data_IF_884283834361
#
_entry.id   IF_884283834361
#
_cell.length_a   1.000
_cell.length_b   1.000
_cell.length_c   1.000
_cell.angle_alpha   90.00
_cell.angle_beta   90.00
_cell.angle_gamma   90.00
#
_symmetry.space_group_name_H-M   'P 1'
#
loop_
_entity.id
_entity.type
_entity.pdbx_description
1 polymer ?
#
# COMPACT_ATOMS: atom_id res chain seq x y z
N UNK A 1 -36.80 -16.51 -11.78
CA UNK A 1 -35.99 -16.90 -12.26
C UNK A 1 -36.04 -18.50 -10.58
N UNK A 2 -35.92 -19.16 -10.67
CA UNK A 2 -35.99 -19.88 -9.94
C UNK A 2 -34.84 -20.31 -9.01
N UNK A 3 -35.04 -20.26 -7.73
CA UNK A 3 -34.00 -19.55 -6.59
C UNK A 3 -33.03 -20.74 -6.82
N UNK A 4 -33.43 -22.08 -6.92
CA UNK A 4 -32.63 -23.53 -6.98
C UNK A 4 -32.31 -23.99 -7.63
N UNK A 5 -32.12 -23.18 -9.05
CA UNK A 5 -31.71 -23.38 -10.17
C UNK A 5 -29.99 -22.59 -10.15
N UNK A 6 -29.98 -21.19 -9.89
CA UNK A 6 -28.99 -20.39 -10.06
C UNK A 6 -27.49 -21.26 -9.69
N UNK A 7 -26.48 -21.03 -10.27
CA UNK A 7 -25.62 -21.95 -9.95
C UNK A 7 -24.74 -20.58 -8.73
N UNK A 8 -24.21 -21.80 -7.57
CA UNK A 8 -22.91 -21.34 -7.02
C UNK A 8 -21.29 -21.31 -7.26
N UNK A 9 -20.79 -20.52 -7.40
CA UNK A 9 -18.97 -20.14 -7.54
C UNK A 9 -18.92 -20.66 -6.11
N UNK A 10 -17.74 -20.94 -5.86
CA UNK A 10 -16.93 -20.99 -5.12
C UNK A 10 -15.57 -21.05 -5.34
N UNK A 11 -14.67 -20.10 -4.74
CA UNK A 11 -12.76 -20.40 -5.29
C UNK A 11 -12.48 -20.42 -3.76
N UNK A 12 -11.46 -21.55 -3.91
CA UNK A 12 -11.02 -22.04 -2.58
C UNK A 12 -9.54 -22.07 -2.95
N UNK A 13 -8.66 -22.50 -1.60
CA UNK A 13 -6.92 -22.67 -1.67
C UNK A 13 -6.78 -23.73 -0.36
N UNK A 14 -6.21 -24.78 -0.71
CA UNK A 14 -5.92 -25.17 0.32
C UNK A 14 -6.72 -25.49 1.71
N UNK A 15 -7.79 -25.80 1.33
CA UNK A 15 -9.37 -25.67 2.56
C UNK A 15 -10.04 -26.59 2.82
N UNK A 16 -9.85 -27.66 2.81
CA UNK A 16 -10.79 -29.20 2.58
C UNK A 16 -11.78 -28.82 3.24
N UNK A 17 -11.46 -28.54 4.66
CA UNK A 17 -12.15 -28.46 5.66
C UNK A 17 -13.39 -27.07 5.47
N UNK A 18 -12.86 -26.13 5.20
CA UNK A 18 -13.93 -25.03 4.98
C UNK A 18 -15.15 -25.29 3.70
N UNK A 19 -14.49 -25.84 2.91
CA UNK A 19 -15.38 -26.23 1.90
C UNK A 19 -16.38 -27.02 2.29
N UNK A 20 -15.89 -28.27 3.13
CA UNK A 20 -16.77 -29.08 3.67
C UNK A 20 -17.39 -28.41 4.10
N UNK A 21 -17.45 -27.23 5.17
CA UNK A 21 -18.61 -27.04 5.92
C UNK A 21 -19.44 -26.16 5.44
N UNK A 22 -18.76 -25.22 4.16
CA UNK A 22 -19.85 -24.58 3.34
C UNK A 22 -20.26 -25.29 2.86
N UNK A 23 -20.57 -26.64 2.01
CA UNK A 23 -21.05 -27.22 1.56
C UNK A 23 -22.03 -27.90 2.27
N UNK A 24 -21.83 -28.80 3.75
CA UNK A 24 -22.16 -28.99 4.04
C UNK A 24 -23.61 -28.10 4.94
N UNK A 25 -23.51 -26.71 4.90
CA UNK A 25 -24.49 -25.84 5.74
C UNK A 25 -25.41 -25.73 4.17
N UNK A 26 -24.45 -25.21 3.25
CA UNK A 26 -25.46 -25.27 1.89
C UNK A 26 -26.30 -25.77 1.78
N UNK A 27 -26.11 -27.33 1.54
CA UNK A 27 -27.24 -28.67 1.28
C UNK A 27 -28.03 -28.48 1.91
N UNK A 28 -28.14 -28.20 3.49
CA UNK A 28 -29.19 -28.50 3.95
C UNK A 28 -30.27 -27.70 3.98
N UNK A 29 -30.61 -26.38 2.94
CA UNK A 29 -31.18 -25.52 2.21
C UNK A 29 -31.14 -25.41 0.63
N UNK A 30 -30.25 -25.63 0.43
CA UNK A 30 -29.86 -25.25 -1.49
C UNK A 30 -29.62 -26.50 -1.76
N UNK A 31 -30.41 -27.25 -3.34
CA UNK A 31 -29.77 -28.23 -3.94
C UNK A 31 -28.95 -27.63 -5.25
N UNK A 32 -28.92 -26.31 -5.32
CA UNK A 32 -28.43 -25.89 -6.36
C UNK A 32 -27.03 -26.18 -6.75
N UNK A 33 -26.43 -26.42 -8.32
CA UNK A 33 -25.20 -26.71 -8.37
C UNK A 33 -24.46 -26.05 -7.96
N UNK A 34 -23.00 -26.57 -7.39
CA UNK A 34 -21.92 -25.96 -6.94
C UNK A 34 -20.66 -26.18 -8.00
N UNK A 35 -19.86 -25.28 -8.53
CA UNK A 35 -18.72 -24.86 -8.83
C UNK A 35 -17.60 -24.62 -7.79
N UNK A 36 -17.01 -25.49 -7.70
CA UNK A 36 -15.48 -25.44 -6.85
C UNK A 36 -14.45 -25.02 -7.29
N UNK A 37 -14.25 -23.72 -7.62
CA UNK A 37 -12.72 -23.35 -8.52
C UNK A 37 -11.46 -23.45 -7.08
N UNK A 38 -10.97 -24.94 -7.81
CA UNK A 38 -9.74 -25.05 -6.86
C UNK A 38 -8.46 -24.85 -7.34
N UNK A 39 -7.72 -24.10 -6.59
CA UNK A 39 -6.38 -23.36 -6.61
C UNK A 39 -5.60 -24.35 -5.76
N UNK A 40 -5.48 -25.14 -5.28
CA UNK A 40 -4.72 -26.34 -4.13
C UNK A 40 -3.93 -26.64 -5.12
N UNK A 41 -2.51 -26.94 -4.24
CA UNK A 41 -1.24 -27.82 -4.79
C UNK A 41 -1.75 -29.08 -4.95
N UNK A 42 -0.99 -29.96 -5.64
CA UNK A 42 -1.12 -31.57 -6.04
C UNK A 42 -1.12 -32.40 -4.95
N UNK A 43 -0.56 -32.30 -3.56
CA UNK A 43 -0.82 -32.71 -2.66
C UNK A 43 -2.37 -32.36 -1.65
N UNK A 44 -2.81 -31.15 -1.97
CA UNK A 44 -4.19 -30.73 -1.21
C UNK A 44 -4.81 -30.91 -2.33
N UNK A 45 -5.08 -31.55 -3.15
CA UNK A 45 -6.57 -31.76 -4.35
C UNK A 45 -6.71 -33.31 -3.89
N UNK A 46 -6.13 -34.18 -3.68
CA UNK A 46 -7.00 -35.50 -2.72
C UNK A 46 -8.08 -34.86 -1.82
N UNK A 47 -7.47 -34.20 -1.03
CA UNK A 47 -8.24 -33.91 0.41
C UNK A 47 -9.34 -32.86 0.08
N UNK A 48 -9.30 -32.36 -0.96
CA UNK A 48 -10.38 -31.17 -1.70
C UNK A 48 -10.92 -32.47 -2.36
N UNK A 49 -11.33 -33.25 -2.90
CA UNK A 49 -11.65 -34.36 -3.66
C UNK A 49 -12.58 -34.93 -2.74
N UNK A 50 -12.13 -35.36 -1.34
CA UNK A 50 -12.18 -36.07 -0.40
C UNK A 50 -13.76 -35.09 0.18
N UNK A 51 -13.35 -33.80 0.27
CA UNK A 51 -13.89 -33.11 1.29
C UNK A 51 -15.42 -32.71 0.04
N UNK A 52 -14.87 -32.48 -0.80
CA UNK A 52 -16.54 -32.42 -1.86
C UNK A 52 -17.36 -33.58 -2.47
N UNK A 53 -16.86 -34.50 -2.20
CA UNK A 53 -16.98 -36.25 -2.71
C UNK A 53 -18.87 -36.33 -1.95
N UNK A 54 -19.08 -36.01 -0.84
CA UNK A 54 -20.16 -36.65 -0.73
C UNK A 54 -21.07 -35.85 -0.82
N UNK A 55 -21.15 -34.36 -1.41
CA UNK A 55 -21.99 -33.62 -1.68
C UNK A 55 -22.48 -33.69 -3.45
N UNK A 56 -23.52 -34.09 -3.72
CA UNK A 56 -24.29 -33.82 -4.92
C UNK A 56 -24.18 -32.75 -5.62
N UNK A 57 -24.19 -33.13 -6.90
CA UNK A 57 -24.33 -31.70 -7.80
C UNK A 57 -23.04 -30.79 -7.90
N UNK A 58 -22.35 -31.44 -7.36
CA UNK A 58 -20.75 -29.94 -6.88
C UNK A 58 -19.74 -30.84 -8.06
N UNK A 59 -19.36 -29.63 -9.05
CA UNK A 59 -18.32 -29.51 -9.85
C UNK A 59 -17.31 -28.89 -9.30
N UNK A 60 -16.02 -30.12 -9.21
CA UNK A 60 -14.48 -29.49 -8.84
C UNK A 60 -13.54 -29.20 -10.25
N UNK A 61 -13.59 -28.02 -10.23
CA UNK A 61 -12.54 -27.72 -11.28
C UNK A 61 -11.17 -27.58 -10.87
N UNK A 62 -10.25 -27.97 -10.45
CA UNK A 62 -8.44 -28.24 -10.33
C UNK A 62 -7.54 -26.78 -11.40
N UNK A 63 -7.22 -26.23 -10.88
CA UNK A 63 -6.36 -25.83 -11.68
C UNK A 63 -4.92 -26.21 -11.29
N UNK A 64 -3.80 -26.76 -10.16
CA UNK A 64 -3.17 -27.47 -9.82
C UNK A 64 -2.05 -26.18 -9.50
N UNK A 65 -2.46 -25.04 -9.14
CA UNK A 65 -1.81 -24.35 -8.60
C UNK A 65 -2.26 -22.98 -8.19
N UNK A 66 -1.93 -21.94 -7.37
CA UNK A 66 -2.65 -20.83 -6.48
C UNK A 66 -3.28 -19.75 -7.76
N UNK A 67 -4.88 -20.31 -8.42
CA UNK A 67 -5.10 -19.20 -8.92
C UNK A 67 -5.94 -17.93 -8.27
N UNK A 68 -5.89 -18.45 -7.33
CA UNK A 68 -6.29 -16.64 -6.43
C UNK A 68 -7.33 -16.56 -6.58
N UNK A 69 -8.06 -15.34 -5.37
CA UNK A 69 -9.72 -15.47 -5.06
C UNK A 69 -10.02 -14.56 -6.56
N UNK A 70 -9.48 -13.47 -6.85
CA UNK A 70 -10.10 -12.24 -7.81
C UNK A 70 -9.73 -13.46 -9.47
N UNK A 71 -8.88 -13.90 -9.80
CA UNK A 71 -8.71 -14.63 -11.12
C UNK A 71 -9.22 -15.89 -11.44
N UNK A 72 -9.21 -16.78 -9.82
CA UNK A 72 -10.44 -17.94 -9.55
C UNK A 72 -12.36 -17.20 -10.23
N UNK A 73 -12.62 -16.28 -9.53
CA UNK A 73 -13.78 -15.56 -10.14
C UNK A 73 -13.98 -14.90 -11.63
N UNK A 74 -12.86 -14.49 -12.13
CA UNK A 74 -12.54 -13.86 -13.42
C UNK A 74 -13.07 -15.61 -14.76
N UNK A 75 -12.27 -16.48 -14.17
CA UNK A 75 -12.37 -17.57 -14.52
C UNK A 75 -13.08 -18.37 -14.59
N UNK A 76 -14.02 -18.43 -13.39
CA UNK A 76 -15.76 -18.76 -13.38
C UNK A 76 -16.63 -18.48 -13.98
N UNK A 77 -16.24 -16.60 -14.45
CA UNK A 77 -17.27 -15.93 -14.90
C UNK A 77 -17.26 -16.03 -16.71
N UNK A 78 -15.99 -16.60 -16.98
CA UNK A 78 -15.11 -16.80 -18.17
C UNK A 78 -15.67 -18.29 -18.66
N UNK A 79 -15.54 -19.00 -17.90
CA UNK A 79 -15.24 -20.55 -18.42
C UNK A 79 -16.72 -21.61 -18.16
N UNK A 80 -16.81 -21.21 -17.05
CA UNK A 80 -17.85 -22.08 -16.39
C UNK A 80 -19.53 -21.65 -17.02
N UNK A 81 -20.14 -22.75 -17.15
CA UNK A 81 -21.67 -22.22 -18.06
C UNK A 81 -22.46 -21.58 -16.44
N UNK A 82 -22.21 -20.48 -16.50
CA UNK A 82 -23.16 -20.12 -15.26
C UNK A 82 -24.78 -19.74 -15.62
N UNK A 83 -25.38 -19.55 -16.69
CA UNK A 83 -25.79 -18.88 -17.12
C UNK A 83 -26.54 -17.43 -16.99
N UNK A 84 -27.52 -16.55 -16.98
CA UNK A 84 -27.74 -15.31 -16.81
C UNK A 84 -27.07 -14.63 -15.39
N UNK A 85 -27.33 -15.49 -14.38
CA UNK A 85 -27.18 -15.20 -13.16
C UNK A 85 -26.65 -16.41 -12.42
N UNK A 86 -25.40 -16.04 -11.22
CA UNK A 86 -24.70 -17.12 -11.00
C UNK A 86 -24.72 -16.26 -9.16
N UNK A 87 -24.50 -17.19 -7.74
CA UNK A 87 -24.15 -16.48 -6.71
C UNK A 87 -22.55 -17.06 -6.62
N UNK A 88 -22.28 -15.94 -6.49
CA UNK A 88 -20.67 -16.23 -5.51
C UNK A 88 -20.68 -16.34 -4.23
N UNK A 89 -20.05 -17.56 -3.41
CA UNK A 89 -19.83 -17.29 -2.05
C UNK A 89 -18.24 -17.74 -1.79
N UNK A 90 -18.23 -16.96 -0.46
CA UNK A 90 -16.17 -17.44 0.02
C UNK A 90 -16.60 -18.55 0.66
N UNK A 91 -15.62 -19.61 0.49
CA UNK A 91 -15.17 -20.90 0.52
C UNK A 91 -15.24 -21.12 2.22
N UNK A 92 -15.25 -20.03 3.26
CA UNK A 92 -15.59 -19.64 4.96
C UNK A 92 -16.72 -19.05 5.18
N UNK A 93 -18.22 -19.66 4.26
CA UNK A 93 -19.15 -19.22 4.56
C UNK A 93 -19.93 -20.22 5.29
N UNK A 94 -20.61 -19.78 6.17
CA UNK A 94 -21.83 -21.06 6.73
C UNK A 94 -23.03 -20.41 6.20
N UNK A 95 -23.85 -21.19 6.12
CA UNK A 95 -25.32 -20.86 5.74
C UNK A 95 -26.33 -21.61 6.89
N UNK A 96 -26.66 -20.52 7.62
CA UNK A 96 -27.23 -20.51 9.00
C UNK A 96 -28.88 -21.05 8.87
N UNK A 97 -29.52 -20.35 7.69
CA UNK A 97 -30.80 -20.03 7.15
C UNK A 97 -31.04 -19.68 5.83
N UNK A 98 -32.52 -20.18 5.14
CA UNK A 98 -33.24 -20.77 4.07
C UNK A 98 -33.29 -18.73 3.89
N UNK A 99 -33.93 -19.04 2.83
CA UNK A 99 -34.03 -17.60 2.19
C UNK A 99 -33.20 -16.31 1.52
N UNK A 100 -31.70 -16.73 1.80
CA UNK A 100 -31.41 -15.46 1.66
C UNK A 100 -30.73 -15.47 0.17
N UNK A 101 -31.19 -16.32 -0.85
CA UNK A 101 -30.53 -16.48 -2.30
C UNK A 101 -32.05 -15.85 -2.92
N UNK A 102 -33.27 -16.12 -2.20
CA UNK A 102 -34.70 -15.81 -2.29
C UNK A 102 -34.62 -14.38 -2.37
N UNK A 103 -33.89 -13.63 -1.37
CA UNK A 103 -34.25 -11.97 -0.92
C UNK A 103 -33.53 -11.27 -1.82
N UNK A 104 -31.96 -11.93 -2.15
CA UNK A 104 -31.30 -11.02 -2.95
C UNK A 104 -31.59 -11.43 -4.32
N UNK A 105 -32.05 -12.62 -4.96
CA UNK A 105 -32.80 -12.53 -6.13
C UNK A 105 -34.02 -11.41 -6.82
N UNK A 106 -34.80 -11.73 -4.97
CA UNK A 106 -36.12 -10.25 -5.61
C UNK A 106 -35.37 -8.70 -5.62
N UNK A 107 -34.41 -8.41 -5.26
CA UNK A 107 -33.37 -7.21 -5.16
C UNK A 107 -32.89 -7.10 -6.40
N UNK A 108 -32.56 -8.29 -7.70
CA UNK A 108 -31.65 -8.28 -8.81
C UNK A 108 -32.42 -7.83 -9.94
N UNK A 109 -31.87 -6.66 -10.71
CA UNK A 109 -33.01 -5.86 -11.59
C UNK A 109 -31.74 -6.39 -12.90
N UNK A 110 -31.96 -6.43 -14.29
CA UNK A 110 -31.93 -6.82 -15.28
C UNK A 110 -30.37 -5.84 -15.12
N UNK A 111 -30.27 -4.75 -15.17
CA UNK A 111 -29.19 -3.75 -15.59
C UNK A 111 -28.29 -3.81 -14.33
N UNK A 112 -28.68 -4.85 -12.92
CA UNK A 112 -27.47 -5.05 -11.68
C UNK A 112 -26.33 -5.43 -12.20
N UNK A 113 -25.20 -4.69 -11.78
CA UNK A 113 -24.32 -5.90 -11.72
C UNK A 113 -24.13 -6.91 -10.87
N UNK A 114 -24.70 -6.57 -9.75
CA UNK A 114 -24.79 -7.57 -8.55
C UNK A 114 -25.51 -7.11 -7.34
N UNK A 115 -25.60 -7.63 -6.41
CA UNK A 115 -26.91 -7.62 -5.35
C UNK A 115 -25.83 -8.43 -4.15
N UNK A 116 -25.92 -7.23 -2.90
CA UNK A 116 -24.76 -7.88 -1.85
C UNK A 116 -24.12 -6.80 -0.81
N UNK A 117 -23.84 -7.14 0.25
CA UNK A 117 -23.24 -6.34 0.77
C UNK A 117 -21.90 -5.10 -0.38
N UNK A 118 -22.48 -4.10 0.28
CA UNK A 118 -21.57 -2.48 -0.16
C UNK A 118 -21.36 -1.62 0.86
N UNK A 119 -20.10 -1.61 0.83
CA UNK A 119 -19.10 -1.08 1.51
C UNK A 119 -18.29 0.35 0.49
N UNK A 120 -17.37 1.37 1.43
CA UNK A 120 -16.71 2.30 0.57
C UNK A 120 -15.40 1.46 0.56
N UNK A 121 -14.31 1.79 -0.15
CA UNK A 121 -12.89 1.86 0.28
C UNK A 121 -12.43 2.62 -0.79
N UNK A 122 -10.90 2.71 -0.30
CA UNK A 122 -10.32 4.08 -1.59
C UNK A 122 -9.95 3.26 -2.84
N UNK A 123 -9.01 4.14 -4.26
CA UNK A 123 -8.81 3.50 -4.78
C UNK A 123 -7.54 2.25 -5.08
N UNK A 124 -6.77 1.57 -3.56
CA UNK A 124 -6.17 0.89 -3.87
C UNK A 124 -7.11 -0.50 -3.50
N UNK A 125 -8.17 -0.16 -2.80
CA UNK A 125 -9.37 -1.45 -2.41
C UNK A 125 -9.28 -1.03 -0.71
N UNK A 126 -8.72 -0.24 0.30
CA UNK A 126 -9.04 -0.68 1.42
C UNK A 126 -10.17 0.34 2.04
N UNK A 127 -10.73 -0.56 2.90
CA UNK A 127 -12.38 0.08 3.35
C UNK A 127 -11.96 1.60 4.37
N UNK A 128 -12.97 2.40 3.57
CA UNK A 128 -12.78 4.08 4.15
C UNK A 128 -14.43 4.36 4.76
N UNK A 129 -14.51 5.11 5.49
CA UNK A 129 -16.16 5.66 6.04
C UNK A 129 -16.28 6.18 4.20
N UNK A 130 -17.54 6.87 4.24
CA UNK A 130 -17.68 7.51 3.13
C UNK A 130 -17.84 8.76 3.08
N UNK A 131 -16.78 9.10 1.92
CA UNK A 131 -15.85 10.09 2.26
C UNK A 131 -15.91 10.97 0.57
N UNK A 132 -15.41 12.60 0.09
CA UNK A 132 -15.48 12.47 -1.25
C UNK A 132 -14.20 12.16 -1.77
N UNK A 133 -14.63 11.07 -3.02
CA UNK A 133 -13.84 10.30 -3.82
C UNK A 133 -13.94 8.70 -3.29
N UNK A 134 -14.66 8.20 -1.97
CA UNK A 134 -15.05 7.16 -1.61
C UNK A 134 -15.81 5.71 -3.09
N UNK A 135 -14.98 4.94 -3.08
CA UNK A 135 -15.40 4.16 -4.38
C UNK A 135 -16.80 2.85 -3.91
N UNK A 136 -18.18 2.58 -4.40
CA UNK A 136 -19.08 1.84 -3.60
C UNK A 136 -18.05 0.23 -4.04
N UNK A 137 -18.09 -0.55 -3.11
CA UNK A 137 -17.33 -1.85 -3.20
C UNK A 137 -17.91 -2.81 -3.11
N UNK A 138 -18.81 -3.67 -4.00
CA UNK A 138 -19.41 -5.08 -3.84
C UNK A 138 -18.53 -5.65 -3.01
N UNK A 139 -18.59 -6.54 -1.71
CA UNK A 139 -18.08 -7.56 -0.98
C UNK A 139 -18.32 -8.71 -1.64
N UNK A 140 -16.77 -9.83 -1.83
CA UNK A 140 -17.16 -10.52 -2.89
C UNK A 140 -17.89 -12.15 -1.51
N UNK A 141 -17.58 -12.31 -0.46
CA UNK A 141 -17.97 -13.19 0.25
C UNK A 141 -19.01 -13.60 0.50
N UNK A 142 -20.59 -12.89 -0.32
CA UNK A 142 -21.82 -12.95 -0.52
C UNK A 142 -22.21 -11.76 -1.79
N UNK A 143 -22.44 -12.60 -3.20
CA UNK A 143 -22.47 -11.49 -4.05
C UNK A 143 -23.72 -12.34 -4.92
N UNK A 144 -24.77 -12.11 -5.49
CA UNK A 144 -25.69 -12.68 -6.32
C UNK A 144 -25.53 -11.75 -7.90
N UNK A 145 -24.70 -12.35 -8.82
CA UNK A 145 -24.50 -10.98 -9.97
C UNK A 145 -24.98 -11.71 -11.12
N UNK A 146 -25.11 -10.57 -12.00
CA UNK A 146 -25.46 -10.69 -13.36
C UNK A 146 -24.45 -11.19 -14.30
N UNK A 147 -24.56 -11.88 -14.83
CA UNK A 147 -23.38 -12.46 -15.63
C UNK A 147 -22.77 -11.89 -16.41
N UNK A 148 -24.08 -11.57 -17.02
CA UNK A 148 -24.01 -10.90 -18.71
C UNK A 148 -23.68 -9.43 -18.60
N UNK A 149 -23.73 -9.02 -17.29
CA UNK A 149 -23.48 -7.43 -16.62
C UNK A 149 -22.16 -7.09 -16.54
N UNK A 150 -21.50 -8.38 -15.34
CA UNK A 150 -20.31 -8.62 -15.26
C UNK A 150 -19.46 -8.35 -16.44
N UNK A 151 -19.97 -9.16 -17.39
CA UNK A 151 -18.79 -9.44 -18.64
C UNK A 151 -18.74 -8.10 -19.54
N UNK A 152 -19.19 -7.44 -19.17
CA UNK A 152 -19.23 -6.29 -19.82
C UNK A 152 -18.05 -5.12 -19.36
N UNK A 153 -17.88 -5.28 -18.15
CA UNK A 153 -16.71 -4.69 -17.14
C UNK A 153 -16.06 -5.17 -16.89
N UNK A 154 -14.55 -4.49 -16.23
CA UNK A 154 -13.13 -5.19 -16.46
C UNK A 154 -13.55 -6.75 -15.37
N UNK A 155 -13.25 -7.93 -15.75
CA UNK A 155 -13.03 -8.86 -14.51
C UNK A 155 -11.73 -8.84 -13.00
N UNK A 156 -12.77 -9.43 -12.11
CA UNK A 156 -12.09 -9.45 -11.09
C UNK A 156 -10.44 -9.70 -11.50
N UNK A 157 -9.47 -9.43 -10.59
CA UNK A 157 -7.88 -9.62 -10.83
C UNK A 157 -7.30 -9.53 -9.99
N UNK A 158 -7.47 -8.82 -8.96
CA UNK A 158 -6.66 -8.97 -7.11
C UNK A 158 -6.61 -10.08 -6.16
N UNK A 159 -5.95 -9.94 -5.76
CA UNK A 159 -6.27 -11.31 -4.61
C UNK A 159 -7.03 -10.69 -3.36
N UNK A 160 -6.52 -9.61 -2.98
CA UNK A 160 -7.35 -9.22 -1.88
C UNK A 160 -8.17 -8.81 -1.33
N UNK A 161 -8.39 -7.43 -2.71
CA UNK A 161 -9.90 -7.14 -3.44
C UNK A 161 -10.45 -7.14 -4.64
N UNK A 162 -10.76 -8.53 -4.91
CA UNK A 162 -10.81 -8.73 -6.28
C UNK A 162 -12.26 -8.31 -7.04
N UNK A 163 -12.89 -7.18 -6.36
CA UNK A 163 -13.56 -6.40 -6.81
C UNK A 163 -13.33 -5.39 -7.05
N UNK A 164 -12.24 -5.05 -6.89
CA UNK A 164 -11.29 -3.55 -6.76
C UNK A 164 -11.71 -2.76 -8.42
N UNK A 165 -11.06 -3.67 -8.96
CA UNK A 165 -10.79 -3.23 -10.94
C UNK A 165 -12.31 -3.27 -11.43
N UNK A 166 -12.87 -3.85 -11.12
CA UNK A 166 -14.90 -3.47 -11.88
C UNK A 166 -15.51 -2.45 -11.34
N UNK A 167 -14.91 -2.56 -9.39
CA UNK A 167 -16.11 -1.47 -9.15
C UNK A 167 -15.28 0.31 -9.33
N UNK A 168 -13.88 0.40 -9.47
CA UNK A 168 -13.21 1.36 -9.98
C UNK A 168 -14.01 1.68 -11.23
N UNK A 169 -13.99 1.21 -12.02
CA UNK A 169 -14.36 1.18 -13.57
C UNK A 169 -16.22 1.75 -13.61
N UNK A 170 -16.60 0.85 -13.17
CA UNK A 170 -17.86 1.57 -12.27
C UNK A 170 -18.16 2.84 -12.01
N UNK A 171 -17.23 3.54 -10.81
CA UNK A 171 -16.93 4.30 -10.27
C UNK A 171 -16.94 5.53 -11.28
N UNK A 172 -15.60 5.02 -11.43
CA UNK A 172 -15.11 6.08 -12.56
C UNK A 172 -15.89 6.41 -14.27
N UNK A 173 -16.93 5.44 -14.45
CA UNK A 173 -17.73 6.10 -15.56
C UNK A 173 -19.69 6.18 -15.23
N UNK A 174 -19.45 6.89 -13.78
CA UNK A 174 -20.57 7.63 -13.06
C UNK A 174 -21.96 5.95 -12.63
N UNK A 175 -21.24 4.81 -13.03
CA UNK A 175 -22.26 4.05 -12.84
C UNK A 175 -22.46 2.80 -11.70
N UNK A 176 -22.31 3.26 -10.70
CA UNK A 176 -22.37 2.95 -8.99
C UNK A 176 -23.58 2.23 -8.78
N UNK A 177 -24.71 2.73 -9.81
CA UNK A 177 -26.11 2.58 -9.27
C UNK A 177 -26.76 1.12 -9.88
N UNK A 178 -25.28 0.46 -10.58
CA UNK A 178 -25.24 -0.73 -11.17
C UNK A 178 -25.12 -2.00 -9.44
N UNK A 179 -24.85 -1.24 -8.63
CA UNK A 179 -24.59 -2.09 -7.31
C UNK A 179 -26.10 -2.01 -6.83
N UNK A 180 -26.71 -2.99 -6.24
CA UNK A 180 -27.24 -3.06 -4.95
C UNK A 180 -27.42 -3.23 -3.59
N UNK A 181 -26.92 -2.51 -3.20
CA UNK A 181 -26.74 -2.97 -1.54
C UNK A 181 -28.06 -4.10 -0.28
N UNK A 182 -27.89 -4.77 0.07
CA UNK A 182 -28.57 -4.88 1.30
C UNK A 182 -27.77 -5.01 2.21
N UNK A 183 -28.19 -4.40 3.76
CA UNK A 183 -27.66 -3.63 5.02
C UNK A 183 -27.40 -5.53 5.94
N UNK A 184 -28.36 -6.12 5.31
CA UNK A 184 -28.15 -7.39 6.27
C UNK A 184 -26.91 -8.40 5.75
N UNK A 185 -26.64 -8.40 4.11
CA UNK A 185 -25.67 -9.20 3.84
C UNK A 185 -24.29 -8.64 4.29
N UNK A 186 -24.40 -7.07 4.03
CA UNK A 186 -23.01 -6.30 4.95
C UNK A 186 -23.04 -6.67 6.35
N UNK A 187 -24.35 -6.64 7.09
CA UNK A 187 -23.89 -7.21 8.45
C UNK A 187 -23.91 -9.15 8.88
N UNK A 188 -24.13 -9.56 7.57
CA UNK A 188 -23.85 -10.98 7.96
C UNK A 188 -22.20 -11.20 7.59
N UNK A 189 -21.94 -10.64 6.22
CA UNK A 189 -20.46 -11.21 6.27
C UNK A 189 -19.38 -10.50 7.02
N UNK A 190 -19.91 -9.25 8.07
CA UNK A 190 -19.16 -8.76 8.93
C UNK A 190 -18.32 -9.65 10.33
N UNK A 191 -17.42 -9.61 10.88
CA UNK A 191 -17.34 -9.92 11.86
C UNK A 191 -18.03 -9.74 13.34
N UNK A 192 -18.13 -10.34 14.21
CA UNK A 192 -18.87 -9.91 15.35
C UNK A 192 -20.77 -9.17 15.47
N UNK A 193 -20.78 -9.71 14.29
CA UNK A 193 -22.61 -8.94 14.19
C UNK A 193 -23.60 -10.44 14.41
N UNK A 194 -24.48 -9.86 14.80
CA UNK A 194 -25.50 -11.22 14.55
C UNK A 194 -26.07 -11.37 13.40
N UNK A 195 -26.04 -12.52 13.12
CA UNK A 195 -26.02 -13.09 11.68
C UNK A 195 -27.38 -13.47 11.64
N UNK A 196 -28.07 -12.97 10.81
CA UNK A 196 -29.30 -13.09 9.41
C UNK A 196 -29.89 -14.23 9.16
N UNK A 197 -28.61 -15.08 8.13
CA UNK A 197 -28.79 -16.04 7.07
C UNK A 197 -27.54 -16.84 7.22
N UNK A 198 -26.57 -16.00 6.91
CA UNK A 198 -25.22 -16.75 6.58
C UNK A 198 -23.96 -16.03 7.75
N UNK A 199 -23.18 -16.69 7.70
CA UNK A 199 -22.04 -16.53 8.62
C UNK A 199 -20.67 -16.74 8.13
N UNK A 200 -19.52 -15.73 8.16
CA UNK A 200 -18.76 -15.28 7.47
C UNK A 200 -17.20 -15.51 8.36
N UNK A 201 -16.69 -16.77 8.56
CA UNK A 201 -15.64 -16.64 9.54
C UNK A 201 -14.47 -16.01 9.62
N UNK A 202 -14.35 -15.58 8.64
CA UNK A 202 -13.07 -14.77 8.27
C UNK A 202 -11.62 -14.82 8.38
N UNK A 203 -11.55 -16.29 8.83
CA UNK A 203 -9.88 -16.73 9.06
C UNK A 203 -9.47 -18.01 8.52
N UNK A 204 -10.10 -18.74 7.50
CA UNK A 204 -10.26 -20.08 7.20
C UNK A 204 -8.94 -20.40 6.21
N UNK A 205 -8.69 -19.41 5.59
CA UNK A 205 -7.64 -19.69 4.54
C UNK A 205 -5.96 -19.22 4.95
N UNK A 206 -6.19 -18.44 6.22
CA UNK A 206 -4.86 -17.89 6.85
C UNK A 206 -4.16 -18.48 7.94
N UNK A 207 -5.66 -19.54 8.49
CA UNK A 207 -5.17 -20.42 9.46
C UNK A 207 -5.15 -21.81 9.33
N UNK A 208 -5.20 -22.15 8.37
CA UNK A 208 -4.69 -23.94 7.92
C UNK A 208 -3.79 -24.02 6.80
N UNK A 209 -3.24 -23.15 5.88
CA UNK A 209 -2.51 -22.98 4.67
C UNK A 209 -1.01 -22.50 4.80
N UNK A 210 -0.92 -22.35 6.31
CA UNK A 210 1.17 -21.92 6.13
C UNK A 210 1.46 -21.13 5.13
N UNK A 211 1.06 -20.27 4.45
CA UNK A 211 1.66 -19.26 3.47
C UNK A 211 0.99 -18.91 2.20
N UNK A 212 1.07 -18.26 1.05
CA UNK A 212 0.86 -18.03 0.04
C UNK A 212 2.25 -18.66 -0.87
N UNK A 213 2.10 -19.81 -1.41
CA UNK A 213 2.77 -19.91 -2.56
C UNK A 213 3.27 -18.85 -3.91
N UNK A 214 4.43 -17.90 -3.55
CA UNK A 214 3.99 -16.44 -3.99
C UNK A 214 5.21 -16.63 -5.38
N UNK A 215 5.53 -18.18 -5.79
CA UNK A 215 6.49 -18.03 -6.91
C UNK A 215 6.43 -17.96 -8.46
N UNK A 216 5.02 -18.35 -8.63
CA UNK A 216 4.46 -18.68 -9.71
C UNK A 216 3.81 -17.43 -10.65
N UNK A 217 2.91 -16.50 -9.13
CA UNK A 217 2.46 -14.93 -9.24
C UNK A 217 3.84 -14.26 -9.86
N UNK A 218 4.65 -14.61 -8.80
CA UNK A 218 5.47 -13.61 -9.08
C UNK A 218 6.44 -13.89 -10.43
N UNK A 219 6.55 -14.92 -11.93
CA UNK A 219 7.11 -14.68 -12.31
C UNK A 219 6.41 -13.77 -13.76
N UNK A 220 4.91 -14.08 -13.72
CA UNK A 220 4.10 -13.10 -14.89
C UNK A 220 3.79 -11.42 -14.37
N UNK A 221 3.71 -11.93 -12.87
CA UNK A 221 3.82 -10.17 -12.83
C UNK A 221 5.24 -9.02 -13.45
N UNK A 222 6.19 -10.23 -13.18
CA UNK A 222 7.00 -9.96 -13.06
C UNK A 222 7.74 -9.27 -14.58
N UNK A 223 6.95 -10.25 -15.49
CA UNK A 223 7.20 -10.53 -17.12
C UNK A 223 6.45 -9.30 -17.45
N UNK A 224 4.83 -9.13 -16.98
CA UNK A 224 4.25 -7.49 -17.67
C UNK A 224 4.48 -6.67 -17.04
N UNK A 225 5.72 -6.29 -15.78
CA UNK A 225 5.90 -5.04 -15.12
C UNK A 225 7.21 -4.89 -15.51
N UNK A 226 7.92 -5.92 -16.22
CA UNK A 226 9.54 -5.82 -17.17
C UNK A 226 8.61 -4.86 -18.14
N UNK A 227 7.80 -5.50 -19.39
CA UNK A 227 7.13 -4.92 -20.54
C UNK A 227 6.84 -3.25 -20.27
N UNK A 228 6.36 -2.99 -18.99
CA UNK A 228 5.66 -2.20 -18.63
C UNK A 228 6.65 -1.09 -18.34
N UNK A 229 7.77 -1.71 -17.49
CA UNK A 229 9.13 -0.65 -16.84
C UNK A 229 10.09 -1.00 -17.90
N UNK A 230 9.87 -1.32 -19.41
CA UNK A 230 10.53 -1.07 -20.10
C UNK A 230 10.11 -0.01 -20.69
N UNK A 231 8.83 -0.05 -21.06
CA UNK A 231 7.94 1.28 -21.56
C UNK A 231 7.73 2.34 -20.85
N UNK A 232 7.85 2.08 -19.47
CA UNK A 232 8.10 3.34 -18.62
C UNK A 232 9.15 4.13 -18.15
N UNK A 233 10.50 3.12 -18.15
CA UNK A 233 12.01 2.99 -18.59
C UNK A 233 12.44 4.23 -20.06
N UNK A 234 11.65 3.49 -20.59
CA UNK A 234 11.97 4.14 -22.08
C UNK A 234 11.04 5.53 -22.01
N UNK A 235 10.18 6.16 -21.40
CA UNK A 235 9.58 7.29 -20.92
C UNK A 235 10.23 7.99 -20.05
N UNK A 236 10.98 7.47 -18.96
CA UNK A 236 12.03 8.12 -17.64
C UNK A 236 12.93 8.24 -18.20
N UNK A 237 14.03 7.49 -19.21
CA UNK A 237 15.18 7.48 -19.93
C UNK A 237 14.56 8.98 -20.56
N UNK A 238 14.00 9.09 -21.00
CA UNK A 238 13.22 10.57 -21.72
C UNK A 238 13.51 11.74 -21.12
N UNK A 239 13.19 11.40 -19.37
CA UNK A 239 13.36 12.29 -18.02
C UNK A 239 14.47 12.32 -17.20
N UNK A 240 15.51 13.92 -17.69
CA UNK A 240 16.60 13.55 -17.09
C UNK A 240 16.36 13.59 -15.43
N UNK A 241 17.46 13.24 -14.46
CA UNK A 241 17.10 13.07 -12.81
C UNK A 241 17.54 14.62 -12.42
N UNK A 242 16.44 14.61 -11.73
CA UNK A 242 16.42 16.30 -11.59
C UNK A 242 17.81 17.24 -10.59
N UNK A 243 18.23 16.14 -9.77
CA UNK A 243 19.47 16.54 -9.41
C UNK A 243 18.97 17.43 -7.65
N UNK A 244 18.14 17.39 -7.31
CA UNK A 244 17.42 17.33 -6.00
C UNK A 244 16.03 16.60 -5.71
N UNK A 245 16.08 16.29 -4.04
CA UNK A 245 14.30 15.96 -4.08
C UNK A 245 13.03 16.34 -4.14
N UNK A 246 12.31 16.13 -5.15
CA UNK A 246 10.72 16.47 -4.94
C UNK A 246 10.40 16.79 -3.85
N UNK A 247 9.77 15.92 -2.70
CA UNK A 247 9.51 15.86 -1.77
C UNK A 247 9.43 16.83 -0.75
N UNK A 248 11.18 17.25 -0.45
CA UNK A 248 11.71 18.20 0.47
C UNK A 248 11.45 19.86 -0.20
N UNK A 249 11.09 19.74 -1.97
CA UNK A 249 11.18 21.11 -2.67
C UNK A 249 9.61 21.40 -1.96
N UNK A 250 8.44 20.51 -2.13
CA UNK A 250 7.09 20.56 -1.98
C UNK A 250 6.49 20.78 -0.57
N UNK A 251 7.98 20.47 0.87
CA UNK A 251 7.69 20.83 2.23
C UNK A 251 7.89 22.45 2.34
N UNK A 252 8.57 22.68 1.74
CA UNK A 252 9.60 23.90 2.02
C UNK A 252 7.63 25.05 1.42
N UNK A 253 7.99 25.74 2.32
CA UNK A 253 6.36 26.73 2.60
C UNK A 253 6.89 27.90 1.48
N UNK A 254 5.73 28.47 0.74
CA UNK A 254 5.73 29.31 -1.02
C UNK A 254 6.10 30.63 0.10
N UNK A 255 5.63 30.99 0.98
CA UNK A 255 5.72 32.03 2.01
C UNK A 255 7.21 32.86 3.03
N UNK A 256 7.91 30.88 2.49
CA UNK A 256 9.27 31.25 2.94
C UNK A 256 10.73 32.05 2.08
N UNK A 257 10.82 33.56 2.44
CA UNK A 257 11.45 34.18 1.42
C UNK A 257 13.58 33.85 1.64
N UNK A 258 13.92 33.24 2.58
CA UNK A 258 15.09 33.40 2.75
C UNK A 258 15.36 31.96 3.53
N UNK A 259 16.08 31.16 2.57
CA UNK A 259 16.09 29.79 2.89
C UNK A 259 18.12 29.54 2.72
N UNK A 260 17.74 28.76 3.86
CA UNK A 260 19.40 28.40 3.76
C UNK A 260 19.15 26.49 3.44
N UNK A 261 20.32 26.04 2.18
CA UNK A 261 20.09 24.61 2.30
C UNK A 261 21.37 24.59 2.68
N UNK A 262 21.90 23.29 3.28
CA UNK A 262 22.85 22.04 3.85
C UNK A 262 23.07 21.35 2.87
N UNK A 263 24.05 20.93 2.19
CA UNK A 263 24.72 20.53 1.71
C UNK A 263 24.13 20.60 0.31
N UNK A 264 24.19 21.64 -0.43
CA UNK A 264 22.99 22.31 -1.72
C UNK A 264 24.13 21.79 -2.79
N UNK A 265 25.19 21.09 -2.83
CA UNK A 265 25.36 20.24 -3.72
C UNK A 265 26.04 21.07 -4.92
N UNK A 266 25.38 21.00 -6.38
CA UNK A 266 25.61 21.78 -7.74
C UNK A 266 24.30 22.78 -7.46
N UNK A 267 23.46 23.14 -6.59
CA UNK A 267 22.14 24.47 -6.57
C UNK A 267 21.45 23.97 -7.61
N UNK A 268 20.70 23.13 -7.59
CA UNK A 268 19.57 22.01 -8.16
C UNK A 268 18.18 22.80 -7.73
N UNK A 269 18.22 22.51 -6.13
CA UNK A 269 17.40 23.16 -5.32
C UNK A 269 17.06 24.15 -5.41
N UNK A 270 18.08 25.58 -5.16
CA UNK A 270 17.94 26.20 -5.15
C UNK A 270 17.13 27.27 -6.46
N UNK A 271 17.99 26.55 -7.54
CA UNK A 271 16.95 26.41 -9.04
C UNK A 271 15.62 26.51 -9.54
N UNK A 272 15.64 25.42 -8.93
CA UNK A 272 14.17 24.92 -8.34
C UNK A 272 13.20 25.88 -7.95
N UNK A 273 13.48 26.18 -6.64
CA UNK A 273 12.51 26.92 -6.00
C UNK A 273 12.68 28.55 -6.44
N UNK A 274 13.82 29.00 -6.95
CA UNK A 274 13.30 30.17 -7.49
C UNK A 274 12.92 30.06 -9.33
N UNK A 275 12.64 29.21 -9.45
CA UNK A 275 11.20 29.12 -10.76
C UNK A 275 10.44 29.14 -9.75
N UNK A 276 9.92 28.50 -8.56
CA UNK A 276 8.33 28.40 -8.39
C UNK A 276 8.22 29.38 -7.49
N UNK A 277 8.90 30.19 -6.59
CA UNK A 277 8.70 31.37 -5.96
C UNK A 277 9.84 32.29 -6.40
N UNK A 278 9.08 33.40 -7.76
CA UNK A 278 10.54 34.38 -8.06
C UNK A 278 10.33 35.07 -6.88
N UNK A 279 11.75 35.69 -6.76
CA UNK A 279 12.31 36.89 -5.84
C UNK A 279 12.53 35.94 -4.38
N UNK A 280 12.64 34.57 -4.36
CA UNK A 280 13.16 33.98 -3.12
C UNK A 280 14.27 33.20 -3.38
N UNK A 281 15.35 34.20 -1.97
CA UNK A 281 16.80 34.08 -1.89
C UNK A 281 16.85 32.91 -1.06
N UNK A 282 18.13 32.08 -1.73
CA UNK A 282 18.69 30.73 -0.98
C UNK A 282 20.23 30.70 -1.23
N UNK A 283 20.38 30.33 0.19
CA UNK A 283 21.67 30.53 0.24
C UNK A 283 22.39 29.13 0.62
N UNK A 284 23.61 28.44 0.11
CA UNK A 284 23.36 27.29 0.35
C UNK A 284 25.29 26.88 1.29
N UNK A 285 24.96 25.94 2.09
CA UNK A 285 26.53 25.43 2.30
C UNK A 285 27.00 24.24 2.04
N UNK A 286 27.93 24.27 1.34
CA UNK A 286 28.64 23.07 0.99
C UNK A 286 29.93 22.62 1.09
N UNK A 287 29.75 21.07 1.42
CA UNK A 287 31.63 20.91 1.48
C UNK A 287 32.59 20.70 0.83
N UNK A 288 32.25 19.94 -0.12
CA UNK A 288 32.32 20.03 -1.30
C UNK A 288 33.25 21.48 -2.43
N UNK A 289 34.66 21.55 -2.67
CA UNK A 289 34.77 22.94 -2.73
C UNK A 289 34.13 22.96 -4.67
N UNK A 290 34.32 21.78 -5.36
CA UNK A 290 33.48 22.20 -6.72
C UNK A 290 32.24 22.21 -6.45
N UNK A 291 31.75 21.28 -6.02
CA UNK A 291 30.09 21.79 -5.75
C UNK A 291 29.60 23.04 -5.68
N UNK A 292 30.29 23.36 -4.67
CA UNK A 292 29.75 24.78 -4.34
C UNK A 292 30.39 25.75 -5.36
N UNK A 293 31.54 25.66 -6.03
CA UNK A 293 31.39 26.54 -7.13
C UNK A 293 30.29 26.45 -8.02
N UNK A 294 29.92 25.36 -8.53
CA UNK A 294 28.86 25.36 -9.33
C UNK A 294 27.65 25.72 -9.14
N UNK A 295 27.33 25.33 -7.34
CA UNK A 295 26.33 26.19 -6.48
C UNK A 295 26.52 27.76 -6.74
N UNK A 296 27.03 28.29 -7.16
CA UNK A 296 27.34 29.86 -6.91
C UNK A 296 26.70 30.68 -8.23
N UNK A 297 26.02 30.01 -9.04
CA UNK A 297 25.90 30.10 -10.31
C UNK A 297 24.01 29.92 -10.36
N UNK A 298 23.41 29.65 -8.97
CA UNK A 298 21.86 28.81 -8.74
C UNK A 298 21.64 29.66 -7.18
N UNK A 299 22.55 29.55 -6.31
CA UNK A 299 22.10 29.96 -5.61
C UNK A 299 22.29 31.90 -5.16
N UNK A 300 21.89 32.24 -4.14
CA UNK A 300 22.12 33.52 -4.12
C UNK A 300 23.78 34.23 -3.26
N UNK A 301 24.02 33.11 -2.36
CA UNK A 301 25.25 33.01 -1.89
C UNK A 301 25.47 31.38 -1.43
N UNK A 302 26.48 30.90 -1.01
CA UNK A 302 27.21 29.96 -0.99
C UNK A 302 28.43 29.90 -0.40
N UNK A 303 28.77 29.30 1.45
CA UNK A 303 29.53 29.34 1.89
C UNK A 303 30.12 28.01 1.92
N UNK A 304 31.21 27.62 1.34
CA UNK A 304 32.12 26.36 1.76
C UNK A 304 32.47 26.10 2.66
N UNK A 305 31.88 25.24 3.43
CA UNK A 305 32.38 25.39 4.99
C UNK A 305 31.58 23.54 5.16
N UNK A 306 32.11 22.75 6.28
CA UNK A 306 31.45 21.48 7.05
C UNK A 306 31.11 22.19 8.12
N UNK A 307 29.49 22.04 8.26
CA UNK A 307 28.84 22.43 9.10
C UNK A 307 28.87 21.68 10.51
N UNK A 308 29.31 20.68 10.40
CA UNK A 308 29.29 19.74 11.49
C UNK A 308 30.65 20.76 12.31
N UNK A 309 31.35 20.89 11.54
CA UNK A 309 32.83 21.91 12.33
C UNK A 309 32.45 23.09 12.31
N UNK A 310 31.52 24.08 11.73
CA UNK A 310 31.54 25.36 12.09
C UNK A 310 30.93 25.79 13.34
N UNK A 311 31.48 26.97 13.47
CA UNK A 311 31.34 27.89 15.21
C UNK A 311 29.37 28.71 14.82
N UNK A 312 29.60 29.26 16.12
CA UNK A 312 28.43 30.05 16.09
C UNK A 312 28.35 31.46 15.15
N UNK A 313 29.07 31.84 14.94
CA UNK A 313 29.24 32.88 13.70
C UNK A 313 28.88 32.69 12.49
N UNK A 314 28.94 31.05 11.61
CA UNK A 314 28.16 31.17 10.58
C UNK A 314 26.95 31.51 11.20
N UNK A 315 26.16 30.49 11.75
CA UNK A 315 25.24 30.38 12.27
C UNK A 315 24.53 31.84 12.28
N UNK A 316 25.45 32.58 12.99
CA UNK A 316 24.72 34.12 13.09
C UNK A 316 24.46 35.33 12.50
N UNK A 317 25.48 34.75 11.42
CA UNK A 317 25.39 35.37 10.03
C UNK A 317 24.44 34.94 8.87
N UNK A 318 23.62 33.54 9.38
CA UNK A 318 22.55 33.23 8.86
C UNK A 318 20.94 33.64 9.59
N UNK A 319 20.93 33.89 10.79
CA UNK A 319 19.96 34.99 11.64
C UNK A 319 18.66 35.13 10.23
N UNK A 320 17.83 34.48 11.28
CA UNK A 320 16.25 34.94 10.61
C UNK A 320 15.79 34.36 9.22
N UNK A 321 16.34 33.47 8.94
CA UNK A 321 16.23 32.68 8.00
C UNK A 321 14.80 31.36 8.12
N UNK A 322 14.08 31.81 7.00
CA UNK A 322 12.61 31.39 7.09
C UNK A 322 12.94 29.94 7.36
N UNK A 323 13.16 29.17 6.46
CA UNK A 323 13.56 28.04 6.55
C UNK A 323 15.24 28.02 6.24
N UNK A 324 15.47 26.39 6.93
CA UNK A 324 16.22 25.46 7.21
C UNK A 324 16.13 24.36 6.46
N UNK A 325 16.90 23.32 5.28
CA UNK A 325 16.58 22.51 4.07
C UNK A 325 18.07 21.40 4.82
N UNK A 326 17.59 20.05 4.90
CA UNK A 326 18.37 19.08 4.94
C UNK A 326 18.26 17.91 4.36
N UNK A 327 18.97 17.81 3.11
CA UNK A 327 18.36 16.86 2.29
C UNK A 327 19.29 15.82 1.90
N UNK A 328 19.15 15.15 2.72
CA UNK A 328 19.98 13.87 2.89
C UNK A 328 21.16 13.91 3.45
N UNK A 329 21.47 14.99 5.10
CA UNK A 329 22.70 15.15 5.32
C UNK A 329 22.25 15.04 6.85
N UNK A 330 21.35 14.82 7.24
CA UNK A 330 21.51 14.64 9.30
C UNK A 330 22.16 13.27 9.08
N UNK A 331 21.96 12.33 8.53
CA UNK A 331 22.90 11.08 8.39
C UNK A 331 24.31 11.10 8.23
N UNK A 332 25.31 11.91 7.75
CA UNK A 332 26.75 11.86 7.34
C UNK A 332 27.00 12.70 8.56
N UNK A 333 26.14 13.46 9.58
CA UNK A 333 26.76 14.47 10.49
C UNK A 333 27.50 13.74 11.78
N UNK A 334 28.09 14.07 12.20
CA UNK A 334 28.76 13.36 13.56
C UNK A 334 27.79 14.02 14.78
N UNK A 335 27.48 15.17 14.87
CA UNK A 335 26.43 15.67 15.90
C UNK A 335 25.11 16.18 15.08
N UNK A 336 23.88 15.86 14.52
CA UNK A 336 22.95 16.55 14.18
C UNK A 336 22.22 17.12 15.23
N UNK A 337 22.74 17.02 16.01
CA UNK A 337 21.41 17.50 17.01
C UNK A 337 22.03 18.82 17.93
N UNK A 338 23.36 18.81 18.09
CA UNK A 338 23.82 19.87 18.34
C UNK A 338 23.59 21.24 16.62
N UNK A 339 24.07 20.82 15.40
CA UNK A 339 23.66 21.15 14.56
C UNK A 339 21.99 21.90 14.03
N UNK A 340 21.08 21.28 14.63
CA UNK A 340 19.79 21.44 14.69
C UNK A 340 19.54 22.33 15.84
N UNK A 341 19.99 22.69 16.96
CA UNK A 341 19.87 23.07 18.47
C UNK A 341 20.40 24.49 17.51
N UNK A 342 21.77 24.46 17.29
CA UNK A 342 22.36 26.01 16.61
C UNK A 342 21.38 26.85 15.70
N UNK A 343 21.05 25.98 14.74
CA UNK A 343 19.68 25.93 13.61
C UNK A 343 18.32 26.74 14.04
N UNK A 344 18.02 26.01 15.28
CA UNK A 344 17.16 26.59 15.87
C UNK A 344 17.01 27.60 16.74
N UNK A 345 17.97 28.06 17.23
CA UNK A 345 18.41 29.05 17.85
C UNK A 345 18.61 30.42 16.72
N UNK A 346 18.62 30.33 15.32
CA UNK A 346 19.15 31.10 14.79
C UNK A 346 17.99 31.50 13.41
N UNK A 347 16.85 30.33 13.58
CA UNK A 347 15.52 30.79 12.98
C UNK A 347 14.83 31.93 13.04
N UNK A 348 13.91 32.21 12.23
CA UNK A 348 13.31 33.44 12.00
C UNK A 348 12.04 32.92 12.93
N UNK A 349 11.21 34.23 13.72
CA UNK A 349 9.81 33.52 14.27
C UNK A 349 9.14 32.73 13.04
N UNK A 350 8.53 32.00 13.44
CA UNK A 350 7.67 31.20 12.63
C UNK A 350 8.08 30.02 11.79
N UNK A 351 9.58 30.67 11.49
CA UNK A 351 10.54 29.61 10.72
C UNK A 351 10.39 28.11 11.06
N UNK A 352 11.26 27.46 9.76
CA UNK A 352 11.06 25.88 9.56
C UNK A 352 12.43 25.24 9.39
N UNK A 353 12.34 24.36 9.34
CA UNK A 353 13.21 23.26 9.12
C UNK A 353 12.52 22.00 8.07
N UNK A 354 13.12 21.89 7.32
CA UNK A 354 12.78 20.68 5.89
C UNK A 354 13.61 19.45 5.80
N UNK A 355 13.79 18.66 6.09
CA UNK A 355 14.46 17.21 5.79
C UNK A 355 14.32 16.20 4.95
N UNK A 356 14.84 15.84 4.66
CA UNK A 356 14.68 13.88 4.30
C UNK A 356 15.85 13.31 4.66
N UNK A 357 15.50 12.35 5.39
CA UNK A 357 16.03 11.37 6.27
C UNK A 357 16.45 9.89 5.91
N UNK A 358 17.24 9.36 5.76
CA UNK A 358 16.82 7.56 5.46
C UNK A 358 16.69 7.07 6.44
N UNK A 359 15.67 5.87 6.00
CA UNK A 359 14.86 5.04 6.95
C UNK A 359 15.91 3.80 7.41
N UNK A 360 16.22 3.47 8.64
CA UNK A 360 17.05 2.50 9.41
C UNK A 360 15.97 1.38 9.41
N UNK A 361 14.59 1.96 9.88
CA UNK A 361 13.83 0.70 9.44
C UNK A 361 13.47 -0.14 8.70
N UNK A 362 13.98 0.65 7.37
CA UNK A 362 13.29 0.13 6.50
C UNK A 362 13.55 -1.61 5.61
N UNK A 363 12.71 -2.29 5.07
CA UNK A 363 12.40 -3.57 5.20
C UNK A 363 13.47 -4.45 4.52
N UNK A 364 14.71 -3.70 3.43
CA UNK A 364 15.97 -4.14 2.81
C UNK A 364 16.77 -4.31 4.31
N UNK A 365 16.94 -3.10 4.64
CA UNK A 365 17.77 -3.11 6.00
C UNK A 365 18.02 -4.33 7.17
N UNK A 366 16.67 -4.25 7.34
CA UNK A 366 16.04 -5.51 8.06
C UNK A 366 16.07 -6.50 7.81
N UNK A 367 16.03 -7.20 6.27
CA UNK A 367 16.12 -8.07 5.85
C UNK A 367 18.16 -8.53 5.56
N UNK A 368 18.28 -7.07 5.42
CA UNK A 368 20.05 -7.55 5.41
C UNK A 368 20.22 -8.20 6.49
N UNK A 369 19.83 -7.19 7.67
CA UNK A 369 20.66 -7.34 9.30
C UNK A 369 20.04 -9.17 9.80
N UNK A 370 18.88 -9.47 9.13
CA UNK A 370 18.22 -10.99 9.59
C UNK A 370 19.43 -11.86 9.01
N UNK A 371 19.91 -11.73 7.49
CA UNK A 371 20.83 -12.23 6.54
C UNK A 371 22.31 -12.53 7.33
N UNK A 372 22.33 -11.65 8.24
CA UNK A 372 23.94 -10.87 8.51
C UNK A 372 24.74 -10.04 7.16
N UNK A 373 23.86 -9.89 5.71
CA UNK A 373 24.46 -9.28 4.55
C UNK A 373 24.74 -7.42 4.98
N UNK A 374 24.87 -7.04 6.35
CA UNK A 374 24.85 -5.59 6.38
C UNK A 374 26.61 -5.29 5.80
N UNK A 375 26.66 -5.17 4.75
CA UNK A 375 27.53 -4.41 3.89
C UNK A 375 27.27 -3.19 3.77
N UNK A 376 28.08 -1.91 3.89
CA UNK A 376 27.91 -0.70 2.96
C UNK A 376 28.11 -0.55 2.17
N UNK A 377 27.63 0.47 0.76
CA UNK A 377 27.52 0.90 -0.45
C UNK A 377 28.22 2.16 -0.76
N UNK A 378 28.08 2.33 -1.80
CA UNK A 378 28.54 3.58 -2.69
C UNK A 378 27.55 4.57 -2.42
N UNK A 379 26.23 4.45 -2.17
CA UNK A 379 24.81 5.31 -2.29
C UNK A 379 23.43 4.49 -1.71
N UNK A 380 22.76 5.35 -1.39
CA UNK A 380 21.31 4.27 -0.89
C UNK A 380 21.68 4.32 0.13
N UNK A 381 21.07 3.29 0.94
CA UNK A 381 20.39 3.43 2.68
C UNK A 381 21.51 2.80 3.19
N UNK A 382 22.21 1.59 2.88
CA UNK A 382 23.54 1.64 2.64
C UNK A 382 24.76 2.36 2.42
N UNK A 383 24.73 3.46 2.39
CA UNK A 383 25.97 4.85 2.19
C UNK A 383 27.04 4.50 3.25
N UNK A 384 28.17 4.08 2.62
CA UNK A 384 29.33 4.22 3.99
C UNK A 384 29.30 5.24 4.46
N UNK A 385 28.68 6.31 3.57
CA UNK A 385 29.20 7.59 4.79
C UNK A 385 28.15 7.98 6.08
N UNK A 386 26.96 6.88 5.85
CA UNK A 386 26.47 7.24 6.73
C UNK A 386 26.81 6.97 8.11
N UNK A 387 26.77 8.24 9.20
CA UNK A 387 27.17 8.17 10.29
C UNK A 387 26.29 7.69 11.32
N UNK A 388 25.41 8.06 11.15
CA UNK A 388 24.36 8.04 11.76
C UNK A 388 22.49 7.15 11.36
N UNK A 389 21.60 6.53 11.83
CA UNK A 389 20.83 5.31 11.59
C UNK A 389 19.37 6.08 11.95
N UNK A 390 18.28 6.15 11.76
CA UNK A 390 16.89 6.86 12.07
C UNK A 390 16.33 6.36 11.82
N UNK A 391 15.15 5.75 12.73
CA UNK A 391 13.95 5.13 12.18
C UNK A 391 13.08 6.20 12.42
N UNK A 392 11.54 6.39 12.26
CA UNK A 392 10.69 7.68 11.74
C UNK A 392 10.64 7.69 13.53
N UNK A 393 10.33 6.86 14.50
CA UNK A 393 10.40 7.23 15.83
C UNK A 393 11.58 7.90 16.08
N UNK A 394 12.59 7.15 15.46
CA UNK A 394 13.83 8.44 16.33
C UNK A 394 14.19 9.84 15.60
N UNK A 395 13.84 9.71 14.46
CA UNK A 395 13.74 11.26 14.32
C UNK A 395 12.56 12.09 14.38
N UNK A 396 11.46 11.88 15.17
CA UNK A 396 10.71 12.18 15.70
C UNK A 396 11.74 13.03 17.30
N UNK A 397 12.35 12.06 17.82
CA UNK A 397 13.07 12.24 19.29
C UNK A 397 14.20 13.26 19.12
N UNK A 398 15.06 13.21 17.46
CA UNK A 398 16.03 13.89 17.20
C UNK A 398 15.49 15.44 17.52
N UNK A 399 14.07 15.40 16.53
CA UNK A 399 13.64 16.75 16.37
C UNK A 399 13.28 17.59 17.66
N UNK A 400 12.70 16.54 18.61
CA UNK A 400 12.37 17.16 19.86
C UNK A 400 13.67 17.20 21.29
N UNK A 401 14.76 16.57 21.16
CA UNK A 401 15.69 17.22 21.77
C UNK A 401 16.82 18.30 21.28
N UNK A 402 16.43 18.68 19.68
CA UNK A 402 17.07 19.94 19.29
C UNK A 402 15.59 20.61 19.58
N UNK A 403 14.26 20.36 20.30
CA UNK A 403 13.29 21.50 20.22
C UNK A 403 12.72 21.82 19.44
N UNK A 404 12.70 21.22 18.59
CA UNK A 404 12.00 21.52 17.75
C UNK A 404 10.67 20.01 17.68
N UNK A 405 9.52 20.59 16.94
CA UNK A 405 8.55 19.97 16.68
C UNK A 405 7.84 19.54 15.30
N UNK A 406 7.63 18.46 14.79
CA UNK A 406 7.15 17.49 13.68
C UNK A 406 5.73 18.53 12.82
N UNK A 407 5.53 19.00 12.04
CA UNK A 407 4.40 19.30 11.65
C UNK A 407 4.11 19.48 10.36
N UNK A 408 4.42 18.74 9.61
CA UNK A 408 3.84 17.83 8.25
C UNK A 408 5.30 16.71 8.03
N UNK A 409 4.88 15.60 7.59
CA UNK A 409 5.58 14.54 6.85
C UNK A 409 5.21 13.67 5.67
N UNK A 410 6.21 13.66 4.93
CA UNK A 410 6.25 12.81 3.67
C UNK A 410 6.88 11.14 3.55
N UNK A 411 6.38 10.19 3.63
CA UNK A 411 6.38 9.12 3.21
C UNK A 411 7.19 8.99 1.86
N UNK A 412 8.81 8.74 1.63
CA UNK A 412 9.36 8.41 0.40
C UNK A 412 9.38 7.49 0.13
N UNK A 413 8.18 6.77 -0.65
CA UNK A 413 8.24 5.38 -1.45
C UNK A 413 9.04 5.33 -2.51
N UNK A 414 9.97 4.23 -3.21
CA UNK A 414 10.15 4.47 -4.54
C UNK A 414 9.61 3.16 -4.93
N UNK A 415 9.78 2.87 -5.83
CA UNK A 415 9.48 1.64 -6.47
C UNK A 415 10.29 0.60 -6.46
N UNK A 416 9.98 -0.48 -5.85
CA UNK A 416 10.84 -1.59 -5.04
C UNK A 416 10.54 -2.42 -5.82
N UNK A 417 11.63 -3.29 -5.44
CA UNK A 417 11.71 -5.22 -5.88
C UNK A 417 10.57 -6.01 -5.34
N UNK A 418 9.68 -6.74 -5.97
CA UNK A 418 8.81 -7.46 -5.60
C UNK A 418 8.94 -8.89 -3.84
N UNK A 419 10.56 -8.34 -3.83
CA UNK A 419 10.99 -9.11 -2.36
C UNK A 419 10.07 -8.57 -1.24
N UNK A 420 10.13 -7.24 -1.36
CA UNK A 420 9.72 -6.09 -0.18
C UNK A 420 8.53 -7.01 0.61
N UNK A 421 7.18 -7.69 -0.03
CA UNK A 421 6.28 -7.58 0.00
C UNK A 421 6.66 -8.82 1.34
N UNK A 422 6.92 -10.09 1.33
CA UNK A 422 7.90 -11.05 1.47
C UNK A 422 8.49 -10.63 2.60
N UNK A 423 9.49 -9.52 2.87
CA UNK A 423 10.36 -8.97 3.92
C UNK A 423 9.52 -8.21 4.80
N UNK A 424 8.33 -7.12 4.22
CA UNK A 424 7.32 -6.91 5.17
C UNK A 424 6.45 -7.95 5.65
N UNK A 425 5.95 -9.06 5.84
CA UNK A 425 5.89 -9.77 6.05
C UNK A 425 6.90 -10.82 7.34
N UNK A 426 7.96 -10.64 6.91
CA UNK A 426 8.86 -10.99 8.53
C UNK A 426 8.71 -9.89 9.47
N UNK A 427 8.51 -8.12 8.72
CA UNK A 427 8.66 -7.33 9.98
C UNK A 427 6.98 -7.70 10.56
N UNK A 428 6.18 -7.98 9.90
CA UNK A 428 5.12 -8.30 10.75
C UNK A 428 5.22 -9.05 11.74
N UNK A 429 5.42 -10.23 11.30
CA UNK A 429 5.50 -11.20 12.06
C UNK A 429 6.13 -10.92 13.04
N UNK A 430 7.38 -10.76 12.94
CA UNK A 430 7.97 -10.08 14.45
C UNK A 430 7.32 -9.10 15.39
N UNK A 431 7.06 -8.27 14.47
CA UNK A 431 5.93 -7.09 15.36
C UNK A 431 4.98 -7.96 16.21
N UNK A 432 4.22 -8.86 15.99
CA UNK A 432 3.01 -9.38 16.02
C UNK A 432 3.88 -10.33 17.71
N UNK A 433 5.00 -11.18 17.44
CA UNK A 433 5.71 -11.85 18.62
C UNK A 433 6.25 -11.01 19.85
N UNK A 434 6.03 -9.67 19.58
CA UNK A 434 6.45 -8.94 20.69
C UNK A 434 5.66 -7.91 20.76
N UNK A 435 4.42 -8.29 20.82
CA UNK A 435 3.29 -7.39 21.10
C UNK A 435 3.61 -6.14 21.03
N UNK A 436 4.15 -6.12 19.73
CA UNK A 436 3.48 -4.57 19.09
C UNK A 436 3.14 -4.66 17.79
N UNK A 437 2.49 -3.23 17.41
CA UNK A 437 1.75 -3.02 16.38
C UNK A 437 2.39 -3.25 15.37
N UNK A 438 1.80 -4.12 14.43
CA UNK A 438 2.32 -4.82 13.12
C UNK A 438 1.60 -3.92 12.06
N UNK A 439 0.69 -3.23 12.04
CA UNK A 439 0.11 -2.47 10.87
C UNK A 439 1.86 -1.15 11.49
N UNK A 440 1.69 -0.34 12.28
CA UNK A 440 2.68 0.22 12.10
C UNK A 440 4.03 -0.31 11.56
N UNK A 441 4.76 -1.56 12.14
CA UNK A 441 6.03 -1.66 12.16
C UNK A 441 6.09 -2.13 10.31
N UNK A 442 5.05 -2.34 9.66
CA UNK A 442 5.08 -2.38 8.41
C UNK A 442 4.83 -1.38 7.62
N UNK A 443 3.98 -0.34 7.98
CA UNK A 443 3.78 1.18 7.84
C UNK A 443 5.03 1.97 7.83
N UNK A 444 6.14 1.62 8.88
CA UNK A 444 7.44 2.29 9.35
C UNK A 444 8.40 1.76 8.51
N UNK A 445 8.20 0.09 8.15
CA UNK A 445 9.41 -0.03 7.41
C UNK A 445 8.98 0.10 6.05
N UNK A 446 8.34 0.40 5.10
CA UNK A 446 8.13 0.49 3.77
C UNK A 446 8.71 1.75 3.19
N UNK A 447 8.57 2.97 3.97
CA UNK A 447 9.52 3.90 3.06
C UNK A 447 11.06 3.81 3.68
N UNK A 448 11.73 4.29 2.25
CA UNK A 448 13.18 4.41 1.94
C UNK A 448 13.40 5.75 2.89
N UNK A 449 12.61 6.73 2.82
CA UNK A 449 13.29 8.00 3.68
C UNK A 449 11.92 8.87 3.91
N UNK A 450 12.29 9.65 5.00
CA UNK A 450 10.94 10.54 5.36
C UNK A 450 11.56 11.57 5.12
N UNK A 451 10.62 12.68 4.70
CA UNK A 451 10.72 13.92 3.98
C UNK A 451 9.59 14.89 5.39
N UNK A 452 10.52 15.72 6.36
CA UNK A 452 9.58 16.64 7.50
C UNK A 452 9.73 18.03 7.48
N UNK A 453 8.95 18.31 7.99
CA UNK A 453 8.98 19.84 7.93
C UNK A 453 8.39 19.73 9.92
N UNK A 454 9.60 20.38 10.04
CA UNK A 454 9.73 21.00 11.97
C UNK A 454 9.36 22.24 11.98
N UNK A 455 9.07 22.36 12.93
CA UNK A 455 8.55 24.25 13.99
C UNK A 455 9.36 24.18 14.91
N UNK A 456 9.61 25.34 15.37
CA UNK A 456 10.02 25.81 16.78
C UNK A 456 9.10 24.95 18.01
N UNK A 457 9.10 23.99 19.07
CA UNK A 457 8.85 23.57 19.88
C UNK A 457 8.22 24.29 20.89
N UNK A 458 6.97 25.34 21.05
CA UNK A 458 6.40 26.21 21.52
C UNK A 458 6.27 25.97 23.27
#
# INVERSE_FOLDING_TARGET
MDAHQIPIVTVSYNSPELLSHLLASLRRFYPNPVHVVEGSDAEHVDAIRAAVAPFEGVSLHVQGYNIHHGPGLAWAIQQLPLGPVALFLDSDIIVRRAGFLEAMLEQLQPQHYGVGGVAYVNREGFDIPYAYGAVPYLHPPCMLCNIEVMRQWPMPIKHGAPMVAPMLALHDAGKSELLQHLDWVLNDVTPGTDKVYVDHVGRGTVLNTQGYHLDEWMAEVQARQAEQARQAADVRAAAEPTGYNPFVLRLIPETARRIVEVGCSTGTLAQALKARQPGVQVTGLELDARAAEMARSRCDAVHQVDIDSAGSALFEQLAGADCWVFGDVLEHLRDPWRVLAEVRRVLAPGGCVVTSIPNAQHWSVQARLNMGAFQYEATGLMDRTHLRWFTRQTMLQLFEQAGLRVEAGVPCVVAEPPIREQALQGVRQMALALGRDADEAVRDATPMQWAMRAVIAG
#
